data_IF_533174427399
#
_entry.id   IF_533174427399
#
_cell.length_a   1.000
_cell.length_b   1.000
_cell.length_c   1.000
_cell.angle_alpha   90.00
_cell.angle_beta   90.00
_cell.angle_gamma   90.00
#
_symmetry.space_group_name_H-M   'P 1'
#
loop_
_entity.id
_entity.type
_entity.pdbx_description
1 polymer ?
#
# COMPACT_ATOMS: atom_id res chain seq x y z
N UNK A 1 -3.17 11.63 23.06
CA UNK A 1 -4.03 10.69 22.42
C UNK A 1 -3.82 9.99 23.95
N UNK A 2 -4.81 8.95 24.06
CA UNK A 2 -4.58 7.75 24.88
C UNK A 2 -3.17 6.43 24.84
N UNK A 3 -2.87 6.23 25.69
CA UNK A 3 -1.45 4.84 25.36
C UNK A 3 -2.14 4.22 24.49
N UNK A 4 -3.36 3.52 24.31
CA UNK A 4 -4.32 2.13 23.84
C UNK A 4 -4.37 3.05 22.50
N UNK A 5 -4.97 4.15 22.25
CA UNK A 5 -4.99 5.12 20.73
C UNK A 5 -3.36 4.89 20.36
N UNK A 6 -2.45 4.97 21.08
CA UNK A 6 -0.87 5.04 20.31
C UNK A 6 -0.99 4.11 19.88
N UNK A 7 -1.26 2.91 20.80
CA UNK A 7 -0.59 1.10 20.34
C UNK A 7 -1.83 0.86 19.21
N UNK A 8 -2.72 1.47 18.95
CA UNK A 8 -3.53 0.98 17.57
C UNK A 8 -3.07 1.74 16.82
N UNK A 9 -2.50 3.05 16.65
CA UNK A 9 -2.01 4.15 15.08
C UNK A 9 -0.77 3.26 14.86
N UNK A 10 0.06 2.40 15.67
CA UNK A 10 0.98 1.57 15.51
C UNK A 10 0.67 0.43 14.80
N UNK A 11 -0.38 -0.23 15.29
CA UNK A 11 -1.19 -1.40 14.37
C UNK A 11 -1.38 -1.31 13.03
N UNK A 12 -2.10 -0.15 13.07
CA UNK A 12 -2.48 0.37 11.69
C UNK A 12 -1.56 0.79 10.50
N UNK A 13 -0.61 1.49 11.17
CA UNK A 13 0.55 1.66 10.35
C UNK A 13 1.30 0.16 9.93
N UNK A 14 1.35 -0.95 10.54
CA UNK A 14 2.05 -1.81 9.75
C UNK A 14 0.66 -2.64 8.89
N UNK A 15 -0.43 -2.88 9.14
CA UNK A 15 -1.44 -3.45 8.59
C UNK A 15 -1.12 -2.55 7.50
N UNK A 16 -1.18 -1.08 7.06
CA UNK A 16 -0.86 -0.50 5.99
C UNK A 16 0.45 -0.79 5.23
N UNK A 17 1.25 -0.88 5.83
CA UNK A 17 2.53 -1.16 5.36
C UNK A 17 2.45 -2.81 4.30
N UNK A 18 1.84 -3.74 5.25
CA UNK A 18 1.47 -4.79 4.58
C UNK A 18 1.00 -5.03 3.05
N UNK A 19 -0.33 -4.20 3.22
CA UNK A 19 -0.97 -3.70 2.12
C UNK A 19 -0.68 -3.23 1.15
N UNK A 20 0.58 -2.26 1.39
CA UNK A 20 1.19 -1.86 0.75
C UNK A 20 2.21 -2.46 -0.41
N UNK A 21 2.96 -3.78 0.45
CA UNK A 21 3.76 -5.20 -0.20
C UNK A 21 2.67 -5.71 -0.85
N UNK A 22 1.28 -6.10 -0.63
CA UNK A 22 0.75 -6.87 -1.12
C UNK A 22 0.23 -6.04 -2.79
N UNK A 23 -0.34 -4.97 -2.43
CA UNK A 23 -0.52 -4.10 -4.37
C UNK A 23 0.74 -4.00 -4.89
N UNK A 24 2.16 -4.61 -4.32
CA UNK A 24 3.38 -4.16 -5.04
C UNK A 24 3.58 -5.33 -5.54
N UNK A 25 3.21 -6.58 -4.81
CA UNK A 25 3.39 -7.80 -5.54
C UNK A 25 1.95 -8.38 -6.37
N UNK A 26 1.11 -7.84 -5.95
CA UNK A 26 -0.21 -8.24 -7.15
C UNK A 26 0.37 -7.21 -8.33
N UNK A 27 0.74 -6.47 -8.78
CA UNK A 27 1.50 -5.36 -9.37
C UNK A 27 2.25 -6.38 -10.61
N UNK A 28 3.61 -6.51 -9.94
CA UNK A 28 4.57 -7.30 -10.22
C UNK A 28 4.10 -8.55 -10.93
N UNK A 29 2.94 -9.34 -10.13
CA UNK A 29 2.35 -10.93 -10.92
C UNK A 29 1.42 -10.62 -12.15
N UNK A 30 0.85 -9.02 -11.82
CA UNK A 30 0.01 -9.30 -13.36
C UNK A 30 1.14 -9.07 -14.81
N UNK A 31 2.11 -7.83 -14.53
CA UNK A 31 3.12 -7.39 -15.03
C UNK A 31 4.02 -8.51 -15.78
N UNK A 32 4.69 -9.64 -15.19
CA UNK A 32 5.01 -10.64 -15.31
C UNK A 32 4.05 -11.40 -16.23
N UNK A 33 2.91 -12.10 -15.67
CA UNK A 33 1.87 -12.31 -16.57
C UNK A 33 1.07 -11.37 -17.86
N UNK A 34 1.90 -10.39 -18.44
CA UNK A 34 1.56 -9.98 -19.39
C UNK A 34 2.49 -10.04 -20.30
N UNK A 35 3.81 -10.40 -19.58
CA UNK A 35 4.95 -10.57 -20.71
C UNK A 35 4.80 -11.70 -20.97
N UNK A 36 4.15 -12.76 -20.60
CA UNK A 36 4.46 -14.23 -20.99
C UNK A 36 3.12 -14.58 -21.66
N UNK A 37 2.04 -13.68 -22.09
CA UNK A 37 0.67 -13.72 -22.85
C UNK A 37 1.49 -13.22 -24.11
N UNK A 38 0.30 -14.71 -24.79
CA UNK A 38 0.42 -14.36 -26.75
C UNK A 38 -1.25 -13.53 -26.89
N UNK A 39 -2.46 -14.07 -26.14
CA UNK A 39 -3.24 -13.15 -26.36
C UNK A 39 -3.50 -11.48 -25.95
N UNK A 40 -3.16 -10.71 -27.00
CA UNK A 40 -3.52 -9.25 -26.96
C UNK A 40 -4.68 -8.52 -26.16
N UNK A 41 -5.98 -9.73 -25.72
CA UNK A 41 -7.11 -9.16 -24.75
C UNK A 41 -6.71 -9.17 -23.13
N UNK A 42 -5.64 -10.46 -23.51
CA UNK A 42 -5.45 -10.90 -21.91
C UNK A 42 -4.21 -10.57 -21.20
N UNK A 43 -3.49 -9.87 -22.14
CA UNK A 43 -2.11 -9.01 -21.95
C UNK A 43 -2.52 -7.32 -22.03
N UNK A 44 -3.39 -6.80 -22.54
CA UNK A 44 -4.28 -5.47 -22.35
C UNK A 44 -4.94 -5.51 -20.45
N UNK A 45 -5.55 -6.94 -20.27
CA UNK A 45 -6.38 -7.09 -18.89
C UNK A 45 -5.09 -6.56 -17.97
N UNK A 46 -4.41 -7.51 -17.97
CA UNK A 46 -3.25 -7.65 -17.14
C UNK A 46 -2.29 -6.27 -16.92
N UNK A 47 -2.22 -5.73 -17.75
CA UNK A 47 -1.60 -4.29 -18.19
C UNK A 47 -2.50 -2.95 -16.96
N UNK A 48 -3.74 -3.29 -17.51
CA UNK A 48 -4.79 -2.79 -16.73
C UNK A 48 -4.72 -2.95 -15.23
N UNK A 49 -5.00 -4.25 -14.69
CA UNK A 49 -4.87 -4.70 -13.22
C UNK A 49 -3.63 -4.18 -12.87
N UNK A 50 -2.50 -4.49 -13.54
CA UNK A 50 -1.25 -3.84 -12.69
C UNK A 50 -1.52 -2.49 -12.32
N UNK A 51 -1.74 -1.79 -13.48
CA UNK A 51 -2.24 -0.30 -13.40
C UNK A 51 -3.19 0.13 -11.66
N UNK A 52 -4.24 -0.43 -12.09
CA UNK A 52 -5.09 -0.56 -10.44
C UNK A 52 -4.29 -0.71 -9.34
N UNK A 53 -3.75 -2.05 -9.52
CA UNK A 53 -2.86 -2.13 -7.80
C UNK A 53 -1.71 -1.07 -7.84
N UNK A 54 -0.95 -0.29 -8.74
CA UNK A 54 -0.08 0.28 -8.30
C UNK A 54 -0.80 2.11 -8.06
N UNK A 55 -2.16 2.36 -8.84
CA UNK A 55 -2.89 3.62 -7.98
C UNK A 55 -3.83 2.69 -6.68
N UNK A 56 -3.93 1.98 -6.31
CA UNK A 56 -3.99 1.50 -4.70
C UNK A 56 -2.77 1.39 -3.76
N UNK A 57 -1.57 1.06 -4.40
CA UNK A 57 -0.60 1.29 -3.86
C UNK A 57 0.21 2.86 -3.21
N UNK A 58 -0.03 3.93 -4.50
CA UNK A 58 -0.28 5.11 -4.28
C UNK A 58 -1.00 5.46 -3.12
N UNK A 59 -2.68 5.04 -3.14
CA UNK A 59 -2.95 5.78 -2.04
C UNK A 59 -2.94 5.33 -0.74
N UNK A 60 -2.32 3.98 -0.62
CA UNK A 60 -2.05 3.44 0.69
C UNK A 60 -0.41 4.15 1.02
N UNK A 61 0.09 4.35 0.50
CA UNK A 61 1.88 4.95 0.61
C UNK A 61 1.10 6.68 1.21
N UNK A 62 0.18 7.35 0.37
CA UNK A 62 0.01 8.72 0.94
C UNK A 62 -0.80 8.54 2.12
N UNK A 63 -1.72 7.64 2.55
CA UNK A 63 -2.15 7.29 4.18
C UNK A 63 -1.29 6.85 4.75
N UNK A 64 -0.47 5.86 4.62
CA UNK A 64 0.75 5.83 5.27
C UNK A 64 2.07 6.84 6.09
N UNK A 65 2.17 7.98 4.80
CA UNK A 65 2.61 9.47 5.18
C UNK A 65 1.84 9.88 6.53
N UNK A 66 0.50 10.05 6.08
CA UNK A 66 -0.31 10.90 7.08
C UNK A 66 -0.07 10.24 8.78
N UNK A 67 -0.27 9.11 8.44
CA UNK A 67 -0.18 8.10 9.93
C UNK A 67 1.17 8.09 10.69
N UNK A 68 2.64 7.93 10.22
CA UNK A 68 3.61 8.00 10.58
C UNK A 68 3.43 9.82 11.23
N UNK A 69 3.04 10.95 10.28
CA UNK A 69 3.32 12.14 11.20
C UNK A 69 2.19 11.59 12.10
N UNK A 70 0.94 11.29 12.35
CA UNK A 70 0.35 11.54 13.67
C UNK A 70 1.01 10.75 14.44
N UNK A 71 1.45 9.62 14.22
CA UNK A 71 1.86 9.12 15.44
C UNK A 71 3.46 9.52 15.59
N UNK A 72 4.60 10.62 14.67
CA UNK A 72 5.73 11.23 15.42
C UNK A 72 5.00 12.91 16.25
N UNK A 73 3.76 13.51 15.97
CA UNK A 73 3.52 14.58 16.40
C UNK A 73 3.03 13.81 17.87
N UNK A 74 2.34 12.64 18.00
CA UNK A 74 2.38 12.32 19.46
C UNK A 74 3.40 12.02 20.13
N UNK A 75 4.53 11.58 19.29
CA UNK A 75 5.60 11.51 20.53
C UNK A 75 6.62 12.52 20.96
N UNK A 76 6.42 13.66 19.75
CA UNK A 76 7.28 15.26 20.91
C UNK A 76 5.73 15.64 21.32
N UNK A 77 4.96 15.63 21.74
CA UNK A 77 4.01 16.09 23.14
C UNK A 77 4.34 15.06 24.22
N UNK A 78 5.44 14.33 24.30
CA UNK A 78 5.28 13.42 25.33
C UNK A 78 6.78 13.28 25.93
N UNK A 79 7.72 14.32 25.07
CA UNK A 79 8.83 14.66 25.23
C UNK A 79 8.86 16.01 26.54
#
# INVERSE_FOLDING_TARGET
>A
MGLEDVKKLRVMIEVIKDAVSREEESAVYYLNKSKAEHFEELNNLFRSLAAVELEHKKDLEELLKEYEKRLEAEHLKNL
#
